data_IF_420876963151
#
_entry.id   IF_420876963151
#
_cell.length_a   1.000
_cell.length_b   1.000
_cell.length_c   1.000
_cell.angle_alpha   90.00
_cell.angle_beta   90.00
_cell.angle_gamma   90.00
#
_symmetry.space_group_name_H-M   'P 1'
#
loop_
_entity.id
_entity.type
_entity.pdbx_description
1 polymer ?
#
# COMPACT_ATOMS: atom_id res chain seq x y z
N UNK A 1 -13.56 1.06 -17.65
CA UNK A 1 -14.96 0.88 -18.41
C UNK A 1 -15.75 -0.34 -17.66
N UNK A 2 -16.99 -0.23 -17.25
CA UNK A 2 -17.95 -1.05 -16.86
C UNK A 2 -17.73 -2.56 -17.17
N UNK A 3 -17.27 -3.62 -16.25
CA UNK A 3 -17.13 -4.74 -16.89
C UNK A 3 -18.93 -5.36 -17.38
N UNK A 4 -19.86 -4.79 -17.01
CA UNK A 4 -21.02 -5.37 -17.19
C UNK A 4 -21.72 -5.21 -18.80
N UNK A 5 -20.43 -4.18 -19.52
CA UNK A 5 -20.54 -4.34 -21.05
C UNK A 5 -19.95 -5.74 -21.13
N UNK A 6 -21.43 -6.64 -22.46
CA UNK A 6 -20.72 -7.92 -23.00
C UNK A 6 -19.46 -7.84 -23.23
N UNK A 7 -18.79 -7.37 -23.94
CA UNK A 7 -17.31 -7.62 -24.46
C UNK A 7 -16.26 -7.20 -23.66
N UNK A 8 -16.53 -6.27 -22.56
CA UNK A 8 -15.70 -6.26 -21.63
C UNK A 8 -15.27 -7.12 -20.92
N UNK A 9 -16.69 -7.98 -20.09
CA UNK A 9 -16.76 -9.23 -19.43
C UNK A 9 -16.31 -10.16 -20.27
N UNK A 10 -16.84 -10.76 -21.67
CA UNK A 10 -15.84 -11.60 -22.42
C UNK A 10 -14.46 -11.25 -22.17
N UNK A 11 -13.81 -10.16 -22.59
CA UNK A 11 -12.51 -10.16 -22.41
C UNK A 11 -12.04 -10.17 -20.83
N UNK A 12 -12.46 -9.67 -19.94
CA UNK A 12 -11.93 -10.23 -18.58
C UNK A 12 -11.84 -11.57 -18.24
N UNK A 13 -12.62 -12.60 -18.92
CA UNK A 13 -13.28 -13.79 -19.01
C UNK A 13 -11.73 -14.84 -19.46
N UNK A 14 -11.53 -14.24 -20.84
CA UNK A 14 -10.17 -14.58 -21.36
C UNK A 14 -8.71 -14.41 -20.44
N UNK A 15 -8.97 -13.23 -19.65
CA UNK A 15 -7.70 -12.65 -18.75
C UNK A 15 -7.63 -14.15 -17.62
N UNK A 16 -8.84 -14.56 -17.08
CA UNK A 16 -9.28 -15.37 -15.67
C UNK A 16 -7.65 -16.04 -15.62
N UNK A 17 -7.68 -17.23 -16.31
CA UNK A 17 -6.37 -18.37 -16.36
C UNK A 17 -4.82 -17.59 -15.86
N UNK A 18 -4.58 -16.19 -16.93
CA UNK A 18 -3.83 -15.53 -16.71
C UNK A 18 -3.76 -14.98 -15.22
N UNK A 19 -4.51 -14.54 -15.06
CA UNK A 19 -4.92 -13.78 -13.23
C UNK A 19 -4.60 -15.02 -12.38
N UNK A 20 -5.17 -16.10 -12.25
CA UNK A 20 -5.05 -17.33 -11.55
C UNK A 20 -3.58 -17.64 -11.49
N UNK A 21 -3.04 -17.60 -12.57
CA UNK A 21 -1.24 -18.09 -12.93
C UNK A 21 -0.02 -17.42 -12.28
N UNK A 22 -0.88 -15.87 -12.01
CA UNK A 22 0.37 -15.25 -12.44
C UNK A 22 0.14 -13.95 -10.95
N UNK A 23 -1.58 -13.73 -10.06
CA UNK A 23 -1.81 -13.41 -9.23
C UNK A 23 -2.11 -14.53 -8.03
N UNK A 24 -1.41 -14.19 -7.23
CA UNK A 24 -1.20 -14.78 -6.04
C UNK A 24 -2.29 -14.45 -5.36
N UNK A 25 -3.64 -15.87 -4.67
CA UNK A 25 -4.79 -15.35 -3.88
C UNK A 25 -5.56 -14.67 -4.50
N UNK A 26 -5.84 -14.51 -6.16
CA UNK A 26 -6.72 -13.83 -6.91
C UNK A 26 -8.26 -15.12 -7.08
N UNK A 27 -9.14 -14.28 -7.17
CA UNK A 27 -10.33 -15.20 -7.45
C UNK A 27 -10.71 -14.48 -8.74
N UNK A 28 -11.74 -14.99 -9.61
CA UNK A 28 -12.20 -14.10 -10.80
C UNK A 28 -13.24 -13.10 -10.37
N UNK A 29 -13.41 -12.03 -10.39
CA UNK A 29 -14.72 -11.54 -10.05
C UNK A 29 -15.87 -11.17 -11.20
N UNK A 30 -16.78 -11.23 -10.16
CA UNK A 30 -18.35 -11.12 -10.70
C UNK A 30 -18.42 -10.13 -11.55
N UNK A 31 -18.44 -10.60 -13.13
CA UNK A 31 -19.07 -9.49 -14.40
C UNK A 31 -19.80 -8.92 -14.90
N UNK A 32 -21.23 -9.50 -13.56
CA UNK A 32 -22.23 -8.76 -13.73
C UNK A 32 -22.64 -8.08 -12.67
N UNK A 33 -21.36 -7.92 -11.68
CA UNK A 33 -21.63 -6.49 -11.03
C UNK A 33 -21.32 -5.55 -11.28
N UNK A 34 -22.12 -4.27 -11.88
CA UNK A 34 -21.58 -3.35 -12.53
C UNK A 34 -20.62 -2.30 -11.41
N UNK A 35 -20.68 -2.80 -10.22
CA UNK A 35 -19.16 -1.99 -9.65
C UNK A 35 -18.06 -2.28 -9.69
N UNK A 36 -17.74 -3.42 -10.91
CA UNK A 36 -16.56 -3.40 -11.56
C UNK A 36 -16.38 -2.96 -12.58
N UNK A 37 -14.95 -2.43 -12.44
CA UNK A 37 -14.21 -1.15 -13.46
C UNK A 37 -13.01 -1.89 -14.18
N UNK A 38 -12.91 -2.52 -15.47
CA UNK A 38 -11.60 -3.04 -16.37
C UNK A 38 -11.07 -1.36 -16.49
N UNK A 39 -9.94 -1.35 -16.53
CA UNK A 39 -8.55 -0.89 -16.82
C UNK A 39 -8.11 -1.10 -18.10
N UNK A 40 -7.98 -0.71 -19.30
CA UNK A 40 -6.57 -1.61 -20.25
C UNK A 40 -5.76 -0.82 -20.58
N UNK A 41 -4.08 -1.20 -20.25
CA UNK A 41 -3.07 -0.74 -20.90
C UNK A 41 -2.94 -1.42 -22.24
N UNK A 42 -2.86 -0.56 -23.39
CA UNK A 42 -3.16 -1.09 -24.98
C UNK A 42 -2.00 -0.21 -25.24
N UNK A 43 -1.00 -0.76 -26.31
CA UNK A 43 -0.59 -0.40 -27.70
C UNK A 43 -1.36 -0.39 -28.82
N UNK A 44 -1.24 0.93 -29.62
CA UNK A 44 -2.10 1.10 -30.29
C UNK A 44 -1.05 0.93 -31.72
N UNK A 45 -0.79 -0.05 -33.14
CA UNK A 45 -0.03 0.77 -34.34
C UNK A 45 -1.21 1.18 -34.87
N UNK A 46 -0.44 2.22 -35.45
CA UNK A 46 -1.08 3.09 -36.41
C UNK A 46 -0.41 3.12 -38.05
N UNK A 47 -0.88 3.44 -39.12
CA UNK A 47 -0.20 3.99 -39.96
C UNK A 47 -1.19 4.85 -40.66
N UNK A 48 -0.86 5.26 -42.08
CA UNK A 48 -1.28 6.44 -42.62
C UNK A 48 -3.05 6.69 -42.51
N UNK A 49 -3.25 5.22 -42.85
CA UNK A 49 -4.97 5.09 -42.48
C UNK A 49 -5.72 4.86 -41.53
N UNK A 50 -4.75 4.95 -40.25
CA UNK A 50 -5.51 4.74 -39.01
C UNK A 50 -4.94 3.74 -37.84
N UNK A 51 -5.69 2.99 -37.25
CA UNK A 51 -5.46 1.78 -36.36
C UNK A 51 -5.41 0.56 -37.08
N UNK A 52 -4.05 -0.12 -37.03
CA UNK A 52 -4.03 -1.43 -37.68
C UNK A 52 -3.76 -2.98 -37.09
N UNK A 53 -3.81 -2.34 -35.73
CA UNK A 53 -3.46 -2.99 -34.51
C UNK A 53 -3.46 -2.63 -33.58
N UNK A 54 -3.97 -3.14 -32.59
CA UNK A 54 -4.41 -3.25 -31.00
C UNK A 54 -3.47 -4.49 -30.13
N UNK A 55 -2.44 -4.05 -29.43
CA UNK A 55 -2.05 -5.01 -28.77
C UNK A 55 -2.25 -5.00 -27.01
N UNK A 56 -2.94 -5.93 -26.25
CA UNK A 56 -2.99 -5.71 -24.83
C UNK A 56 -1.86 -6.12 -24.21
N UNK A 57 -1.16 -4.73 -23.45
CA UNK A 57 -0.56 -5.00 -22.69
C UNK A 57 -0.34 -5.32 -20.66
N UNK A 58 -1.52 -4.99 -20.49
CA UNK A 58 -1.69 -5.37 -19.18
C UNK A 58 -3.70 -4.88 -18.99
N UNK A 59 -3.80 -4.83 -17.48
CA UNK A 59 -5.17 -4.15 -16.89
C UNK A 59 -4.89 -4.14 -15.42
N UNK A 60 -6.22 -3.83 -15.28
CA UNK A 60 -6.54 -3.76 -13.76
C UNK A 60 -7.92 -3.62 -13.72
N UNK A 61 -8.37 -4.75 -12.59
CA UNK A 61 -9.57 -4.63 -12.02
C UNK A 61 -10.18 -4.12 -10.72
N UNK A 62 -10.65 -3.18 -11.03
CA UNK A 62 -10.88 -2.14 -9.91
C UNK A 62 -12.34 -1.83 -9.51
N UNK A 63 -12.59 -2.42 -8.04
CA UNK A 63 -14.24 -2.31 -7.73
C UNK A 63 -14.66 -0.80 -7.35
N UNK A 64 -15.87 -0.30 -7.37
CA UNK A 64 -16.18 0.91 -6.84
C UNK A 64 -17.55 0.52 -5.79
N UNK A 65 -17.11 0.62 -4.07
CA UNK A 65 -17.56 0.40 -3.50
C UNK A 65 -18.12 1.64 -2.79
N UNK A 66 -19.09 1.90 -1.22
CA UNK A 66 -19.40 3.13 -0.96
C UNK A 66 -19.61 2.60 0.48
N UNK A 67 -18.57 3.80 1.46
CA UNK A 67 -19.24 3.57 2.90
C UNK A 67 -20.71 3.85 3.81
N UNK A 68 -20.71 3.36 4.39
CA UNK A 68 -21.57 3.93 5.45
C UNK A 68 -22.54 5.42 5.27
N UNK A 69 -21.73 6.24 4.96
CA UNK A 69 -21.73 7.60 5.21
C UNK A 69 -21.90 8.24 3.40
N UNK A 70 -22.19 7.40 2.22
CA UNK A 70 -22.09 7.44 0.99
C UNK A 70 -20.81 8.09 0.40
N UNK A 71 -19.65 7.67 1.16
CA UNK A 71 -18.61 7.96 0.05
C UNK A 71 -17.93 7.07 -0.65
N UNK A 72 -17.54 7.52 -2.32
CA UNK A 72 -17.04 6.31 -3.25
C UNK A 72 -15.56 6.08 -2.89
N UNK A 73 -15.41 4.77 -3.09
CA UNK A 73 -14.08 4.64 -3.07
C UNK A 73 -13.89 3.74 -4.28
N UNK A 74 -12.49 3.73 -4.41
CA UNK A 74 -11.41 2.60 -5.89
C UNK A 74 -11.08 1.52 -4.91
N UNK A 75 -11.04 0.44 -5.22
CA UNK A 75 -10.23 -0.94 -4.43
C UNK A 75 -9.73 -1.52 -6.28
N UNK A 76 -8.46 -1.32 -6.25
CA UNK A 76 -7.82 -1.71 -6.80
C UNK A 76 -7.65 -3.55 -6.24
N UNK A 77 -8.77 -4.77 -7.06
CA UNK A 77 -8.66 -5.73 -6.47
C UNK A 77 -7.35 -6.48 -7.49
N UNK A 78 -7.45 -6.76 -8.60
CA UNK A 78 -6.20 -7.22 -9.50
C UNK A 78 -5.69 -5.74 -10.40
N UNK A 79 -4.25 -6.05 -10.58
CA UNK A 79 -3.35 -5.45 -11.45
C UNK A 79 -2.52 -6.18 -11.73
N UNK A 80 -2.32 -6.54 -13.56
CA UNK A 80 -1.83 -7.50 -14.24
C UNK A 80 -0.83 -6.64 -15.37
N UNK A 81 0.06 -6.44 -15.64
CA UNK A 81 0.96 -6.37 -16.33
C UNK A 81 1.36 -7.62 -17.20
N UNK A 82 1.49 -8.18 -18.16
CA UNK A 82 1.34 -9.78 -19.37
C UNK A 82 3.12 -9.27 -19.17
N UNK A 83 3.38 -10.95 -18.42
CA UNK A 83 4.81 -10.91 -18.65
C UNK A 83 5.79 -10.45 -19.61
N UNK A 84 5.98 -10.26 -21.21
CA UNK A 84 6.33 -9.48 -22.17
C UNK A 84 6.74 -8.04 -21.94
N UNK A 85 5.96 -7.61 -21.19
CA UNK A 85 5.95 -6.22 -20.90
C UNK A 85 6.06 -5.82 -19.93
N UNK A 86 6.62 -6.50 -18.68
CA UNK A 86 7.01 -6.41 -17.59
C UNK A 86 7.58 -5.14 -17.83
N UNK A 87 8.44 -4.34 -16.25
CA UNK A 87 9.67 -3.76 -16.07
C UNK A 87 9.83 -2.20 -17.13
N UNK A 88 8.60 -1.70 -17.74
CA UNK A 88 8.78 -1.06 -18.68
C UNK A 88 7.26 -0.09 -18.30
N UNK A 89 7.26 0.26 -16.99
CA UNK A 89 6.44 1.43 -16.60
C UNK A 89 5.01 0.80 -16.56
N UNK A 90 4.86 0.44 -17.25
CA UNK A 90 3.02 0.16 -17.34
C UNK A 90 2.05 -0.25 -16.85
N UNK A 91 2.75 -1.20 -15.59
CA UNK A 91 2.19 -0.92 -14.09
C UNK A 91 1.67 0.28 -13.74
N UNK A 92 2.79 1.20 -13.26
CA UNK A 92 2.63 2.50 -13.32
C UNK A 92 1.85 3.14 -13.91
N UNK A 93 1.68 2.95 -15.15
CA UNK A 93 0.53 4.38 -15.54
C UNK A 93 -0.66 3.39 -15.49
N UNK A 94 -0.94 2.35 -15.87
CA UNK A 94 -2.07 2.31 -14.72
C UNK A 94 -2.72 2.86 -13.66
N UNK A 95 -1.54 2.19 -12.79
CA UNK A 95 -1.70 3.24 -11.37
C UNK A 95 -2.28 4.44 -11.30
N UNK A 96 -1.56 5.28 -12.37
CA UNK A 96 -1.54 6.53 -12.80
C UNK A 96 -2.54 7.41 -13.37
N UNK A 97 -3.19 6.35 -14.00
CA UNK A 97 -4.70 6.08 -14.36
C UNK A 97 -5.99 6.30 -13.76
N UNK A 98 -5.88 5.49 -12.78
CA UNK A 98 -6.76 5.05 -11.92
C UNK A 98 -7.04 6.04 -10.69
N UNK A 99 -5.44 6.65 -10.39
CA UNK A 99 -5.12 8.00 -9.46
C UNK A 99 -6.43 8.92 -10.13
N UNK A 100 -5.47 9.19 -11.36
CA UNK A 100 -6.40 10.20 -12.24
C UNK A 100 -7.82 10.28 -12.06
N UNK A 101 -8.34 9.08 -12.74
CA UNK A 101 -10.09 9.12 -12.76
C UNK A 101 -10.25 9.63 -10.84
N UNK A 102 -9.64 8.69 -10.06
CA UNK A 102 -10.51 8.67 -8.28
C UNK A 102 -10.02 10.07 -8.31
N UNK A 103 -9.36 11.33 -8.50
CA UNK A 103 -9.16 12.69 -8.60
C UNK A 103 -10.36 13.27 -9.49
N UNK A 104 -10.42 12.81 -10.53
CA UNK A 104 -10.79 14.16 -11.06
C UNK A 104 -13.00 13.39 -10.76
N UNK A 105 -12.98 12.01 -10.37
CA UNK A 105 -13.99 12.09 -10.07
C UNK A 105 -14.66 12.38 -8.30
N UNK A 106 -13.49 13.21 -7.62
CA UNK A 106 -13.40 13.36 -6.37
C UNK A 106 -14.05 11.81 -5.38
N UNK A 107 -13.30 10.66 -6.15
CA UNK A 107 -13.66 9.58 -4.96
C UNK A 107 -12.94 9.76 -3.35
N UNK A 108 -12.93 9.29 -2.61
CA UNK A 108 -12.77 9.76 -1.30
C UNK A 108 -11.00 9.06 -0.91
N UNK A 109 -10.73 7.77 -1.32
CA UNK A 109 -9.15 7.35 -1.61
C UNK A 109 -9.46 6.09 -2.43
N UNK A 110 -7.99 5.98 -2.80
CA UNK A 110 -7.95 4.25 -4.06
C UNK A 110 -7.21 3.54 -2.90
N UNK A 111 -7.78 2.17 -2.36
CA UNK A 111 -7.42 0.80 -1.85
C UNK A 111 -6.76 -0.15 -3.06
N UNK A 112 -5.70 -1.18 -1.91
CA UNK A 112 -5.71 -2.31 -2.76
C UNK A 112 -5.88 -3.61 -2.33
N UNK A 113 -6.90 -4.41 -2.60
CA UNK A 113 -6.88 -5.90 -2.16
C UNK A 113 -6.06 -6.31 -1.67
N UNK A 114 -5.05 -6.94 -1.00
CA UNK A 114 -3.80 -7.62 -0.51
C UNK A 114 -2.71 -7.49 -1.56
N UNK A 115 -2.09 -6.33 -1.44
CA UNK A 115 -1.36 -6.32 -2.59
C UNK A 115 0.22 -6.63 -2.34
N UNK A 116 0.79 -7.56 -3.35
CA UNK A 116 1.96 -7.76 -3.25
C UNK A 116 3.28 -7.17 -3.11
N UNK A 117 3.88 -7.35 -2.94
CA UNK A 117 5.57 -6.81 -2.12
C UNK A 117 6.03 -5.82 -3.41
N UNK A 118 5.70 -6.65 -5.01
CA UNK A 118 6.09 -6.10 -6.08
C UNK A 118 5.81 -5.06 -6.29
N UNK A 119 4.12 -5.37 -6.28
CA UNK A 119 2.77 -4.21 -6.58
C UNK A 119 3.06 -2.79 -5.36
N UNK A 120 2.92 -3.15 -4.27
CA UNK A 120 3.79 -2.27 -3.16
C UNK A 120 4.98 -1.38 -3.13
N UNK A 121 5.78 -2.06 -4.21
CA UNK A 121 7.28 -1.51 -4.36
C UNK A 121 6.78 -0.10 -5.29
N UNK A 122 6.30 -0.47 -6.18
CA UNK A 122 5.25 0.38 -7.45
C UNK A 122 4.79 1.35 -7.02
N UNK A 123 3.91 1.30 -6.00
CA UNK A 123 2.70 2.03 -5.49
C UNK A 123 3.09 3.28 -4.52
N UNK A 124 4.23 2.34 -3.75
CA UNK A 124 5.19 3.78 -3.08
C UNK A 124 6.04 4.71 -3.57
N UNK A 125 7.35 3.97 -5.03
CA UNK A 125 7.90 5.11 -5.50
C UNK A 125 6.63 6.17 -6.17
N UNK A 126 5.49 5.46 -6.79
CA UNK A 126 4.50 6.19 -7.51
C UNK A 126 4.03 7.47 -6.38
N UNK A 127 3.47 6.88 -5.41
CA UNK A 127 2.75 8.27 -4.45
C UNK A 127 4.29 8.71 -3.89
N UNK A 128 5.17 8.26 -3.39
CA UNK A 128 6.86 9.16 -2.88
C UNK A 128 6.60 10.12 -3.75
N UNK A 129 6.35 10.06 -5.22
CA UNK A 129 7.09 11.07 -5.95
C UNK A 129 5.76 12.31 -5.89
N UNK A 130 4.41 12.04 -5.88
CA UNK A 130 3.70 12.96 -5.30
C UNK A 130 3.37 13.51 -4.25
N UNK A 131 4.03 13.01 -2.85
CA UNK A 131 4.35 13.69 -1.87
C UNK A 131 5.06 14.43 -1.94
N UNK A 132 6.43 14.32 -2.38
CA UNK A 132 7.43 15.25 -2.57
C UNK A 132 7.37 16.57 -3.06
N UNK A 133 6.43 16.03 -3.84
CA UNK A 133 5.50 17.28 -4.77
C UNK A 133 5.05 18.32 -4.17
N UNK A 134 4.46 17.60 -2.78
CA UNK A 134 3.30 17.92 -1.84
C UNK A 134 3.48 18.74 -0.94
N UNK A 135 3.25 20.24 -1.09
CA UNK A 135 3.58 21.27 -0.52
C UNK A 135 3.18 21.12 1.17
N UNK A 136 1.08 21.00 1.27
CA UNK A 136 1.08 20.85 2.60
C UNK A 136 1.44 19.82 3.46
N UNK A 137 2.32 18.70 3.28
CA UNK A 137 2.67 18.11 4.11
C UNK A 137 4.26 18.26 4.56
N UNK A 138 5.11 19.23 3.76
CA UNK A 138 6.38 19.91 3.81
C UNK A 138 6.98 20.07 5.57
N UNK A 139 6.03 21.12 6.22
CA UNK A 139 6.52 21.92 7.52
C UNK A 139 6.11 20.49 8.50
N UNK A 140 4.93 19.75 8.87
CA UNK A 140 5.16 18.32 9.41
C UNK A 140 6.07 17.29 9.11
N UNK A 141 7.24 17.31 7.95
CA UNK A 141 7.55 16.36 8.12
C UNK A 141 9.25 16.41 8.79
N UNK A 142 9.44 18.15 8.16
CA UNK A 142 10.63 18.58 9.08
C UNK A 142 10.53 19.08 10.41
N UNK A 143 9.17 19.00 10.78
CA UNK A 143 9.01 18.98 12.02
C UNK A 143 9.41 17.79 12.95
N UNK A 144 8.93 17.30 12.46
CA UNK A 144 8.73 15.25 12.86
C UNK A 144 10.48 15.15 12.22
N UNK A 145 11.02 15.13 11.45
CA UNK A 145 12.68 14.94 11.51
C UNK A 145 13.11 15.87 12.61
N UNK A 146 12.88 16.96 12.79
CA UNK A 146 13.62 17.74 13.57
C UNK A 146 13.68 17.29 14.85
N UNK A 147 12.43 16.64 15.50
CA UNK A 147 11.93 15.89 16.70
C UNK A 147 12.78 14.88 17.01
N UNK A 148 13.08 13.71 15.66
CA UNK A 148 13.61 12.67 15.39
C UNK A 148 15.60 13.15 15.77
N UNK A 149 15.79 13.85 15.16
CA UNK A 149 17.21 14.70 15.08
C UNK A 149 17.69 14.74 17.05
N UNK A 150 16.48 15.75 17.80
CA UNK A 150 16.83 16.23 18.66
C UNK A 150 16.22 15.62 20.09
N UNK A 151 15.80 14.42 19.92
CA UNK A 151 15.46 13.54 21.01
C UNK A 151 16.45 12.79 21.90
N UNK A 152 16.82 13.11 22.91
CA UNK A 152 17.12 12.67 24.30
C UNK A 152 16.57 10.98 24.24
N UNK A 153 17.67 9.93 24.15
CA UNK A 153 16.99 8.30 24.64
C UNK A 153 16.79 8.13 25.74
N UNK A 154 16.10 9.10 26.28
CA UNK A 154 16.17 8.57 27.84
C UNK A 154 14.30 8.89 28.12
N UNK A 155 13.92 9.25 27.36
CA UNK A 155 11.96 9.53 27.33
C UNK A 155 11.87 8.31 26.13
N UNK A 156 11.18 6.74 26.59
CA UNK A 156 10.26 6.18 25.61
C UNK A 156 8.99 6.99 24.69
N UNK A 157 9.65 6.92 23.57
CA UNK A 157 8.68 7.27 22.44
C UNK A 157 7.05 7.58 23.15
N UNK A 158 5.88 8.52 22.83
CA UNK A 158 5.20 8.21 23.14
C UNK A 158 4.27 7.81 21.69
N UNK A 159 3.55 6.52 22.00
CA UNK A 159 2.61 6.32 21.08
C UNK A 159 2.01 7.10 19.93
N UNK A 160 2.18 7.12 18.65
CA UNK A 160 2.06 7.95 17.24
C UNK A 160 2.64 9.11 17.57
N UNK A 161 3.65 9.68 18.54
CA UNK A 161 4.62 10.96 18.08
C UNK A 161 5.11 11.22 16.87
N UNK A 162 5.84 10.19 16.39
CA UNK A 162 6.17 10.72 15.10
C UNK A 162 4.86 10.40 13.70
N UNK A 163 3.74 9.80 13.97
CA UNK A 163 3.01 9.66 13.17
C UNK A 163 2.69 11.07 12.36
N UNK A 164 2.13 10.74 10.87
CA UNK A 164 1.85 12.37 10.69
C UNK A 164 0.89 12.53 11.27
N UNK A 165 0.47 13.79 11.33
CA UNK A 165 -1.03 14.72 11.88
C UNK A 165 -2.14 13.92 11.19
N UNK A 166 -2.92 14.06 12.00
CA UNK A 166 -4.58 13.91 11.12
C UNK A 166 -4.77 15.38 10.37
N UNK A 167 -4.26 16.08 10.42
CA UNK A 167 -4.14 17.05 9.14
C UNK A 167 -3.51 16.73 7.49
N UNK A 168 -2.50 16.45 8.09
CA UNK A 168 -1.59 16.02 7.02
C UNK A 168 -2.29 14.55 6.39
N UNK A 169 -3.20 13.44 7.22
CA UNK A 169 -3.94 12.60 6.54
C UNK A 169 -4.92 12.80 5.73
N UNK A 170 -5.66 13.77 6.25
CA UNK A 170 -6.55 14.23 5.55
C UNK A 170 -6.69 15.02 4.55
N UNK A 171 -5.49 15.74 4.19
CA UNK A 171 -4.82 16.76 3.24
C UNK A 171 -4.73 15.80 2.25
N UNK A 172 -3.62 14.74 2.30
CA UNK A 172 -2.89 13.47 1.12
C UNK A 172 -4.23 12.82 1.07
N UNK A 173 -5.12 12.47 1.78
CA UNK A 173 -6.34 11.46 1.29
C UNK A 173 -7.31 12.70 0.12
N UNK A 174 -7.18 13.53 0.56
CA UNK A 174 -8.38 14.55 -0.09
C UNK A 174 -7.61 14.83 -1.65
N UNK A 175 -6.48 15.47 -1.47
CA UNK A 175 -5.58 15.64 -2.81
C UNK A 175 -5.12 14.59 -3.69
N UNK A 176 -4.47 14.02 -2.70
CA UNK A 176 -3.88 12.20 -3.34
C UNK A 176 -4.36 11.46 -3.82
N UNK A 177 -5.66 11.26 -3.13
CA UNK A 177 -6.82 10.06 -2.82
C UNK A 177 -5.87 8.90 -1.99
N UNK A 178 -4.57 8.89 -1.31
CA UNK A 178 -3.96 7.85 -0.57
C UNK A 178 -4.52 7.78 0.39
N UNK A 179 -4.58 6.54 0.82
CA UNK A 179 -5.42 6.40 2.52
C UNK A 179 -4.17 6.07 3.12
N UNK A 180 -4.96 6.22 4.44
CA UNK A 180 -4.28 6.37 5.49
C UNK A 180 -2.68 5.16 5.66
N UNK A 181 -3.23 3.88 5.55
CA UNK A 181 -2.11 3.02 5.37
C UNK A 181 -1.43 2.59 4.19
N UNK A 182 -1.43 3.79 3.26
CA UNK A 182 -0.07 3.80 2.44
C UNK A 182 0.51 4.85 2.58
N UNK A 183 -0.24 6.25 2.90
CA UNK A 183 0.52 7.57 3.46
C UNK A 183 1.40 7.23 5.12
N UNK A 184 0.89 6.33 5.89
CA UNK A 184 2.00 5.87 6.71
C UNK A 184 3.35 4.98 6.25
N UNK A 185 3.16 4.59 5.52
CA UNK A 185 4.33 3.20 4.66
C UNK A 185 5.24 4.64 3.78
N UNK A 186 4.99 5.31 3.52
CA UNK A 186 5.25 6.67 2.54
C UNK A 186 5.99 7.35 3.48
N UNK A 187 5.34 7.76 4.70
CA UNK A 187 5.52 8.53 5.77
C UNK A 187 7.29 8.33 6.71
N UNK A 188 7.30 7.09 6.82
CA UNK A 188 8.21 6.07 7.15
C UNK A 188 9.83 6.71 6.37
N UNK A 189 9.42 6.95 4.79
CA UNK A 189 10.53 6.81 3.71
C UNK A 189 11.27 8.66 3.54
N UNK A 190 9.71 9.06 3.62
CA UNK A 190 9.78 10.83 3.61
C UNK A 190 10.66 11.35 4.95
N UNK A 191 10.30 10.84 6.19
CA UNK A 191 11.75 10.78 7.48
C UNK A 191 12.55 10.43 7.13
N UNK A 192 12.71 9.11 6.89
CA UNK A 192 14.21 8.73 6.46
C UNK A 192 15.06 9.73 5.06
N UNK A 193 14.52 10.07 4.20
CA UNK A 193 14.95 11.41 3.18
C UNK A 193 15.28 12.37 3.77
N UNK A 194 14.62 13.00 5.02
CA UNK A 194 15.04 13.96 5.92
C UNK A 194 16.18 14.10 6.86
N UNK A 195 16.78 12.40 7.13
CA UNK A 195 17.78 12.25 8.15
C UNK A 195 18.72 11.59 7.81
N UNK A 196 18.68 11.59 6.10
CA UNK A 196 20.28 10.65 5.39
C UNK A 196 21.75 11.21 6.22
N UNK A 197 21.87 12.42 6.64
CA UNK A 197 22.83 13.15 7.17
C UNK A 197 22.59 12.54 8.88
N UNK A 198 22.22 11.90 9.37
CA UNK A 198 21.83 12.24 10.82
C UNK A 198 22.18 10.66 11.63
N UNK A 199 22.13 10.77 12.66
CA UNK A 199 22.05 9.16 13.30
C UNK A 199 20.67 8.73 13.00
N UNK A 200 20.45 7.67 12.90
CA UNK A 200 19.82 6.74 12.86
C UNK A 200 19.00 5.44 14.17
N UNK A 201 19.60 6.25 15.01
CA UNK A 201 19.25 5.04 15.95
C UNK A 201 18.00 5.29 16.49
N UNK A 202 17.53 6.48 16.69
CA UNK A 202 16.35 6.86 16.69
C UNK A 202 14.85 6.96 15.52
N UNK A 203 15.72 6.74 14.66
CA UNK A 203 14.92 5.97 13.51
C UNK A 203 14.81 4.90 13.41
N UNK A 204 15.61 3.95 13.29
CA UNK A 204 15.70 2.53 13.91
C UNK A 204 14.61 1.90 15.13
N UNK A 205 14.87 2.31 15.98
CA UNK A 205 13.55 2.73 16.79
C UNK A 205 12.67 2.76 16.64
N UNK A 206 12.08 3.98 15.65
CA UNK A 206 10.87 4.26 15.76
C UNK A 206 10.26 2.96 14.33
N UNK A 207 10.94 2.43 13.36
CA UNK A 207 10.38 1.66 12.80
C UNK A 207 10.37 -0.23 13.50
N UNK A 208 10.89 -0.33 14.61
CA UNK A 208 11.35 -1.45 15.57
C UNK A 208 9.62 -1.10 16.14
N UNK A 209 9.33 -0.14 16.76
CA UNK A 209 7.98 0.22 17.67
C UNK A 209 6.60 0.02 16.95
N UNK A 210 6.74 0.54 15.77
CA UNK A 210 5.95 0.44 14.53
C UNK A 210 5.63 -1.23 14.02
N UNK A 211 6.47 -2.02 14.21
CA UNK A 211 6.23 -3.40 13.84
C UNK A 211 5.99 -4.40 14.84
N UNK A 212 6.70 -3.64 16.03
CA UNK A 212 6.42 -4.61 16.92
C UNK A 212 4.68 -4.24 17.40
N UNK A 213 3.99 -3.40 17.38
CA UNK A 213 2.87 -2.77 16.97
C UNK A 213 1.69 -3.86 15.80
N UNK A 214 2.11 -3.73 15.01
CA UNK A 214 1.77 -4.64 13.76
C UNK A 214 1.79 -6.14 14.36
N UNK A 215 3.01 -6.83 15.14
CA UNK A 215 3.40 -8.22 15.25
C UNK A 215 2.06 -8.77 16.24
N UNK A 216 1.90 -7.55 17.68
CA UNK A 216 1.32 -7.72 18.83
C UNK A 216 -0.58 -7.69 18.40
N UNK A 217 -1.01 -7.54 16.98
CA UNK A 217 -2.16 -7.07 16.82
C UNK A 217 -2.76 -6.10 17.76
N UNK A 218 -2.34 -5.16 18.00
CA UNK A 218 -2.77 -4.07 18.73
C UNK A 218 -3.27 -3.36 17.74
N UNK A 219 -4.15 -3.33 16.82
CA UNK A 219 -4.98 -2.66 16.27
C UNK A 219 -5.45 -1.97 17.19
N UNK A 220 -5.41 -0.50 16.77
CA UNK A 220 -5.93 0.40 18.08
C UNK A 220 -7.42 0.49 16.79
N UNK A 221 -8.38 -0.25 17.49
CA UNK A 221 -9.42 0.23 17.82
C UNK A 221 -10.17 1.01 18.64
N UNK A 222 -9.64 2.27 18.49
CA UNK A 222 -10.33 3.50 18.60
C UNK A 222 -11.24 4.47 17.65
N UNK A 223 -12.11 3.15 17.48
CA UNK A 223 -13.70 3.87 16.79
C UNK A 223 -13.31 4.25 15.60
N UNK A 224 -12.90 3.23 14.44
CA UNK A 224 -13.26 3.14 13.08
C UNK A 224 -14.50 2.38 12.91
N UNK A 225 -15.76 2.44 12.81
CA UNK A 225 -16.89 1.85 12.75
C UNK A 225 -16.63 1.25 10.95
N UNK A 226 -16.00 0.68 10.55
CA UNK A 226 -15.53 -0.08 9.37
C UNK A 226 -15.80 -1.80 9.59
N UNK A 227 -17.71 -2.09 9.72
CA UNK A 227 -17.95 -3.51 9.86
C UNK A 227 -17.54 -4.04 8.61
N UNK A 228 -16.46 -5.03 8.20
CA UNK A 228 -15.76 -5.59 6.36
C UNK A 228 -16.06 -6.89 7.91
N UNK A 229 -17.09 -7.66 7.19
CA UNK A 229 -17.38 -9.17 7.26
C UNK A 229 -16.32 -9.44 6.88
N UNK A 230 -15.41 -10.55 7.76
CA UNK A 230 -14.05 -11.61 7.70
C UNK A 230 -14.19 -11.93 9.18
N UNK A 231 -15.00 -12.34 9.74
CA UNK A 231 -14.59 -13.29 10.93
C UNK A 231 -14.14 -14.64 10.62
N UNK A 232 -13.14 -14.66 10.77
CA UNK A 232 -12.49 -15.81 10.58
C UNK A 232 -11.98 -16.28 12.37
N UNK A 233 -12.95 -16.66 12.86
CA UNK A 233 -12.56 -17.05 14.47
C UNK A 233 -11.48 -18.09 14.53
N UNK A 234 -10.84 -17.70 14.69
CA UNK A 234 -9.80 -18.95 15.30
C UNK A 234 -9.72 -19.62 16.64
N UNK A 235 -11.03 -20.51 17.07
CA UNK A 235 -10.63 -21.17 18.36
C UNK A 235 -9.54 -21.77 18.38
N UNK A 236 -8.47 -21.67 19.40
CA UNK A 236 -7.46 -22.25 20.04
C UNK A 236 -8.01 -22.74 20.91
N UNK A 237 -7.94 -24.18 21.12
CA UNK A 237 -8.33 -25.37 22.08
C UNK A 237 -7.25 -25.08 22.65
N UNK A 238 -6.64 -24.69 23.56
CA UNK A 238 -6.11 -25.34 25.10
C UNK A 238 -6.72 -25.57 26.65
N UNK A 239 -6.41 -26.57 26.52
CA UNK A 239 -6.51 -27.19 27.52
C UNK A 239 -4.79 -28.16 28.07
N UNK A 240 -4.12 -27.16 28.60
CA UNK A 240 -2.62 -27.88 29.02
C UNK A 240 -2.54 -27.37 29.89
N UNK A 241 -1.89 -28.12 31.18
CA UNK A 241 -1.02 -28.11 32.33
C UNK A 241 0.02 -26.82 32.81
N UNK A 242 -0.35 -25.81 33.50
CA UNK A 242 0.60 -24.80 33.96
C UNK A 242 2.50 -25.01 34.59
N UNK A 243 2.83 -26.25 34.29
CA UNK A 243 3.88 -26.43 34.71
C UNK A 243 5.34 -26.74 33.40
N UNK A 244 5.15 -26.24 32.69
CA UNK A 244 6.22 -26.31 31.40
C UNK A 244 6.43 -24.78 30.87
N UNK A 245 5.69 -23.78 31.44
CA UNK A 245 5.04 -22.58 30.68
C UNK A 245 6.79 -21.61 30.81
N UNK A 246 7.73 -22.16 30.97
CA UNK A 246 8.71 -20.88 31.62
C UNK A 246 9.66 -21.23 30.69
N UNK A 247 10.01 -22.43 29.89
CA UNK A 247 10.81 -22.60 29.12
C UNK A 247 10.59 -22.11 27.96
N UNK A 248 9.17 -22.55 27.36
CA UNK A 248 8.38 -22.20 26.52
C UNK A 248 7.75 -21.03 26.04
N UNK A 249 7.98 -20.35 26.95
CA UNK A 249 7.62 -18.79 26.97
C UNK A 249 8.67 -18.20 26.59
N UNK A 250 10.11 -18.16 27.01
CA UNK A 250 11.39 -17.73 26.77
C UNK A 250 11.96 -18.06 25.06
N UNK A 251 11.69 -19.84 25.08
CA UNK A 251 12.01 -19.69 23.52
C UNK A 251 10.59 -19.02 22.27
N UNK A 252 9.47 -18.97 22.89
CA UNK A 252 8.80 -18.30 21.91
C UNK A 252 9.01 -16.98 21.75
N UNK A 253 9.60 -16.45 23.18
CA UNK A 253 10.50 -14.73 22.99
C UNK A 253 11.30 -14.32 21.71
N UNK A 254 12.20 -15.24 22.23
CA UNK A 254 13.34 -15.42 21.64
C UNK A 254 13.08 -15.17 19.84
N UNK A 255 12.29 -16.36 19.59
CA UNK A 255 12.15 -16.48 17.98
C UNK A 255 10.87 -14.74 17.78
N UNK A 256 10.20 -14.43 18.49
CA UNK A 256 9.32 -13.65 18.01
C UNK A 256 10.48 -12.05 18.17
N UNK A 257 11.15 -11.94 18.57
CA UNK A 257 12.38 -11.39 18.89
C UNK A 257 13.40 -11.53 17.54
N UNK A 258 13.70 -12.36 17.32
CA UNK A 258 14.42 -12.67 15.63
C UNK A 258 13.36 -12.46 14.69
N UNK A 259 12.69 -12.55 15.24
CA UNK A 259 11.41 -12.32 13.81
C UNK A 259 11.17 -10.75 13.61
N UNK A 260 10.79 -9.85 14.48
CA UNK A 260 11.04 -8.62 14.41
C UNK A 260 12.62 -8.20 14.01
N UNK A 261 13.41 -8.21 14.33
CA UNK A 261 14.66 -7.81 14.27
C UNK A 261 14.41 -7.90 12.27
N UNK A 262 14.13 -9.59 11.87
CA UNK A 262 13.83 -9.63 10.24
C UNK A 262 12.90 -8.73 9.62
N UNK A 263 11.87 -8.57 10.63
CA UNK A 263 10.72 -7.42 9.78
C UNK A 263 11.37 -6.11 9.59
N UNK A 264 12.16 -5.62 10.53
CA UNK A 264 12.48 -4.39 10.92
C UNK A 264 13.85 -4.27 9.73
N UNK A 265 14.57 -5.28 9.74
CA UNK A 265 15.79 -5.26 8.43
C UNK A 265 15.42 -5.10 7.35
N UNK A 266 14.22 -6.26 7.16
CA UNK A 266 13.84 -6.16 5.69
C UNK A 266 12.95 -4.82 5.27
N UNK A 267 12.70 -4.19 6.42
CA UNK A 267 11.67 -2.81 6.02
C UNK A 267 12.84 -1.80 5.44
N UNK A 268 13.65 -1.57 6.21
CA UNK A 268 14.82 -0.67 6.37
C UNK A 268 15.67 -1.01 5.08
N UNK A 269 15.83 -2.13 4.45
CA UNK A 269 16.05 -2.18 3.20
C UNK A 269 15.50 -1.61 2.47
N UNK A 270 14.00 -1.79 2.08
CA UNK A 270 13.19 -1.64 1.35
C UNK A 270 13.10 -0.01 0.99
N UNK A 271 13.10 0.57 2.36
CA UNK A 271 13.31 2.15 2.34
C UNK A 271 14.21 2.45 1.67
N UNK A 272 15.40 2.38 1.95
CA UNK A 272 16.72 2.34 1.61
C UNK A 272 16.77 1.99 0.08
N UNK A 273 16.27 1.40 -0.30
CA UNK A 273 15.77 1.04 -2.10
C UNK A 273 15.29 1.80 -2.65
N UNK A 274 13.76 2.54 -2.05
CA UNK A 274 13.14 3.08 -2.25
C UNK A 274 13.71 5.00 -2.39
N UNK A 275 14.71 4.66 -1.51
CA UNK A 275 15.32 6.45 -1.33
C UNK A 275 16.04 6.37 -2.42
N UNK A 276 17.42 5.44 -2.45
CA UNK A 276 17.69 5.79 -3.77
C UNK A 276 17.14 5.82 -5.09
N UNK A 277 15.87 5.11 -5.36
CA UNK A 277 15.52 5.49 -6.73
C UNK A 277 14.83 6.76 -6.67
N UNK A 278 14.59 7.49 -5.56
CA UNK A 278 13.78 8.76 -5.60
C UNK A 278 14.71 9.55 -5.68
N UNK A 279 15.64 9.45 -5.25
CA UNK A 279 17.35 10.60 -5.10
C UNK A 279 18.00 10.37 -6.68
N UNK A 280 17.76 9.33 -7.51
CA UNK A 280 18.27 9.42 -8.56
C UNK A 280 17.58 10.14 -9.46
N UNK A 281 16.37 9.80 -9.30
CA UNK A 281 15.12 10.51 -10.31
C UNK A 281 15.41 12.06 -10.45
N UNK A 282 15.74 12.58 -9.15
CA UNK A 282 16.06 14.16 -8.71
C UNK A 282 17.39 14.96 -8.69
N UNK A 283 18.02 14.17 -9.60
CA UNK A 283 19.19 15.05 -9.95
C UNK A 283 19.43 15.28 -11.51
#
# INVERSE_FOLDING_TARGET
>A
MAVNSMAVGELYCRLVPLVLLLVDGSSPIDVTDPRWEIYLAIESKSNDHGVVGIKLLGFAAVNRFYDNIGNSHLRISQILVLPPYQGRGHGRLLLEVINSVAVSENVYDVTVEKASDYFQHVRTCFDMHRLLDFEPIKHDISSAALHLKQGNSSKKPFKGQFDPPLTAVEDVRRSLKINKKQFLQCWEILLFLELIHSDFENYRTLITDGRRDDMLGKDTALNDFDHEMTTVAVCLRDNVNVDNINAEVEENQDTQEEQLKQLVGNRMKEIMEIAKKILLNHQ
#
